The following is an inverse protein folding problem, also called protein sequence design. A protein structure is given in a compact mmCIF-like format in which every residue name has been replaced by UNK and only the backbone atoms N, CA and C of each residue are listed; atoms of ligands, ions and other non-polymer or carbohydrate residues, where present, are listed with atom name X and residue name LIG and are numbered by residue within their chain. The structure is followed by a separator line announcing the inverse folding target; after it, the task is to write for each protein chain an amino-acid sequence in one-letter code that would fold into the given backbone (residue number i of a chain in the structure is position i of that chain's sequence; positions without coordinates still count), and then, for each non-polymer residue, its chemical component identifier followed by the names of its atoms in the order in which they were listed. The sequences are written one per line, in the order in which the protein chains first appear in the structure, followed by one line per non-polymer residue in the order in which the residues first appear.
data_IF_133891150522
#
_entry.id   IF_133891150522
#
_cell.length_a   1.000
_cell.length_b   1.000
_cell.length_c   1.000
_cell.angle_alpha   90.00
_cell.angle_beta   90.00
_cell.angle_gamma   90.00
#
_symmetry.space_group_name_H-M   'P 1'
#
loop_
_entity.id
_entity.type
_entity.pdbx_description
1 polymer ?
#
# COMPACT_ATOMS: atom_id res chain seq x y z
N UNK A 1 14.58 7.37 -11.64
CA UNK A 1 13.51 7.47 -10.93
C UNK A 1 12.50 7.36 -11.83
N UNK A 2 11.22 6.73 -12.18
CA UNK A 2 9.92 6.71 -12.41
C UNK A 2 9.11 8.11 -11.73
N UNK A 3 8.96 8.71 -12.42
CA UNK A 3 8.43 10.10 -11.76
C UNK A 3 6.73 9.64 -12.27
N UNK A 4 5.67 9.08 -11.10
CA UNK A 4 4.34 8.86 -11.74
C UNK A 4 3.79 9.64 -11.00
N UNK A 5 2.18 9.90 -11.29
CA UNK A 5 1.20 10.91 -11.24
C UNK A 5 1.14 10.31 -9.62
N UNK A 6 0.46 11.62 -8.80
CA UNK A 6 -0.25 10.72 -7.90
C UNK A 6 -1.74 10.04 -8.29
N UNK A 7 -1.39 8.52 -7.87
CA UNK A 7 -2.22 7.74 -8.07
C UNK A 7 -3.62 8.20 -7.67
N UNK A 8 -4.06 8.57 -6.76
CA UNK A 8 -5.35 9.18 -6.56
C UNK A 8 -5.77 10.34 -7.56
N UNK A 9 -5.31 10.90 -8.01
CA UNK A 9 -5.52 11.93 -8.87
C UNK A 9 -5.97 11.64 -10.56
N UNK A 10 -5.12 10.24 -10.63
CA UNK A 10 -5.11 9.94 -12.34
C UNK A 10 -6.01 9.19 -11.98
N UNK A 11 -6.12 8.47 -11.11
CA UNK A 11 -7.56 7.97 -10.95
C UNK A 11 -8.78 8.48 -11.40
N UNK A 12 -9.00 9.73 -10.32
CA UNK A 12 -10.37 10.52 -10.78
C UNK A 12 -10.19 11.08 -12.30
N UNK A 13 -9.27 11.06 -12.27
CA UNK A 13 -9.26 11.54 -14.45
C UNK A 13 -9.63 10.75 -15.30
N UNK A 14 -9.16 9.52 -15.01
CA UNK A 14 -9.56 8.45 -15.58
C UNK A 14 -11.08 7.74 -15.66
N UNK A 15 -11.98 7.96 -14.53
CA UNK A 15 -13.33 7.98 -14.76
C UNK A 15 -13.77 8.59 -14.79
N UNK A 16 -13.11 10.19 -15.06
CA UNK A 16 -13.76 11.60 -15.87
C UNK A 16 -13.89 11.45 -17.31
N UNK A 17 -13.33 10.36 -17.59
CA UNK A 17 -12.88 9.93 -19.16
C UNK A 17 -13.48 8.98 -19.52
N UNK A 18 -13.54 7.92 -18.68
CA UNK A 18 -14.76 6.78 -18.89
C UNK A 18 -16.11 7.13 -19.75
N UNK A 19 -16.75 8.28 -19.08
CA UNK A 19 -17.74 8.83 -19.43
C UNK A 19 -19.14 7.88 -18.79
N UNK A 20 -19.53 7.36 -20.15
CA UNK A 20 -20.52 5.98 -20.12
C UNK A 20 -20.25 5.06 -19.70
N UNK A 21 -18.71 4.85 -18.99
CA UNK A 21 -18.57 3.41 -19.07
C UNK A 21 -18.18 3.08 -17.56
N UNK A 22 -18.23 2.43 -16.26
CA UNK A 22 -18.20 2.35 -14.90
C UNK A 22 -16.42 1.76 -15.06
N UNK A 23 -15.68 2.26 -14.41
CA UNK A 23 -14.33 2.11 -14.31
C UNK A 23 -14.48 0.29 -14.04
N UNK A 24 -14.53 0.17 -12.94
CA UNK A 24 -14.46 -1.12 -12.48
C UNK A 24 -15.32 -2.02 -12.66
N UNK A 25 -16.35 -1.82 -14.16
CA UNK A 25 -17.00 -3.11 -15.11
C UNK A 25 -16.29 -3.43 -16.19
N UNK A 26 -15.51 -2.50 -16.84
CA UNK A 26 -13.75 -2.69 -17.54
C UNK A 26 -12.93 -3.32 -17.27
N UNK A 27 -12.74 -2.81 -15.72
CA UNK A 27 -11.22 -3.65 -15.11
C UNK A 27 -11.42 -5.22 -14.77
N UNK A 28 -12.90 -5.41 -14.53
CA UNK A 28 -13.39 -7.32 -13.85
C UNK A 28 -13.53 -7.62 -15.04
N UNK A 29 -13.86 -6.82 -16.21
CA UNK A 29 -14.17 -8.17 -17.66
C UNK A 29 -13.46 -8.13 -18.68
N UNK A 30 -12.59 -8.51 -18.76
CA UNK A 30 -11.81 -9.16 -20.25
C UNK A 30 -12.35 -8.95 -21.36
N UNK A 31 -13.87 -9.46 -21.61
CA UNK A 31 -14.93 -9.79 -22.50
C UNK A 31 -15.45 -7.75 -22.56
N UNK A 32 -15.86 -7.00 -21.76
CA UNK A 32 -15.97 -6.31 -21.54
C UNK A 32 -15.30 -5.40 -21.84
N UNK A 33 -13.56 -5.21 -21.75
CA UNK A 33 -12.86 -4.21 -21.76
C UNK A 33 -12.55 -4.57 -23.74
N UNK A 34 -12.60 -5.63 -24.48
CA UNK A 34 -12.40 -6.25 -26.04
C UNK A 34 -13.77 -5.59 -26.05
N UNK A 35 -14.67 -5.50 -25.58
CA UNK A 35 -16.20 -4.69 -26.42
C UNK A 35 -16.30 -3.57 -26.49
N UNK A 36 -15.24 -2.91 -25.74
CA UNK A 36 -14.98 -1.42 -25.54
C UNK A 36 -13.81 -1.30 -26.29
N UNK A 37 -13.01 -1.78 -26.84
CA UNK A 37 -11.61 -1.22 -27.27
C UNK A 37 -12.01 -0.99 -28.79
N UNK A 38 -12.96 -1.25 -29.75
CA UNK A 38 -13.01 -0.69 -31.17
C UNK A 38 -14.13 0.65 -30.59
N UNK A 39 -14.27 1.31 -29.57
CA UNK A 39 -15.49 2.51 -29.11
C UNK A 39 -14.21 3.75 -29.18
N UNK A 40 -14.64 4.77 -29.73
CA UNK A 40 -14.10 6.20 -29.97
C UNK A 40 -13.75 6.68 -28.29
N UNK A 41 -14.75 6.64 -27.94
CA UNK A 41 -14.56 7.13 -26.45
C UNK A 41 -13.60 6.32 -25.33
N UNK A 42 -13.49 5.07 -25.39
CA UNK A 42 -12.61 4.28 -25.31
C UNK A 42 -11.75 4.41 -25.22
N UNK A 43 -10.80 4.38 -26.75
CA UNK A 43 -9.52 5.19 -27.44
C UNK A 43 -9.20 6.08 -26.90
N UNK A 44 -9.96 6.83 -27.07
CA UNK A 44 -9.47 8.58 -26.01
C UNK A 44 -9.13 8.50 -24.65
N UNK A 45 -9.85 7.70 -24.04
CA UNK A 45 -9.48 7.70 -22.36
C UNK A 45 -8.13 6.80 -22.65
N UNK A 46 -8.14 5.62 -23.22
CA UNK A 46 -6.64 5.47 -23.24
C UNK A 46 -5.78 6.18 -23.48
N UNK A 47 -5.71 6.64 -24.38
CA UNK A 47 -4.85 7.87 -25.26
C UNK A 47 -4.52 8.76 -23.92
N UNK A 48 -6.08 9.93 -23.26
CA UNK A 48 -5.28 10.27 -22.09
C UNK A 48 -4.62 9.51 -20.91
N UNK A 49 -4.86 8.45 -20.49
CA UNK A 49 -4.44 7.68 -20.03
C UNK A 49 -2.83 7.51 -20.09
N UNK A 50 -2.43 6.90 -20.97
CA UNK A 50 -0.87 7.22 -21.91
C UNK A 50 -0.18 8.50 -21.68
N UNK A 51 -0.98 9.56 -21.84
CA UNK A 51 -0.25 10.59 -22.10
C UNK A 51 -0.73 11.32 -20.76
N UNK A 52 -1.06 11.25 -19.98
CA UNK A 52 -0.83 11.03 -18.56
C UNK A 52 0.69 10.86 -17.52
N UNK A 53 1.02 9.92 -18.08
CA UNK A 53 2.16 8.92 -17.52
C UNK A 53 3.83 9.77 -18.10
N UNK A 54 4.75 9.80 -17.39
CA UNK A 54 6.05 10.03 -17.77
C UNK A 54 6.45 9.07 -19.04
N UNK A 55 7.39 9.36 -19.58
CA UNK A 55 8.08 8.64 -20.76
C UNK A 55 8.36 7.43 -20.33
N UNK A 56 8.87 7.12 -19.59
CA UNK A 56 9.98 5.94 -19.54
C UNK A 56 8.29 4.89 -19.21
N UNK A 57 6.93 5.47 -18.64
CA UNK A 57 6.04 4.14 -18.26
C UNK A 57 5.49 4.00 -19.64
N UNK A 58 5.53 5.30 -20.27
CA UNK A 58 4.40 5.13 -21.70
C UNK A 58 5.28 4.22 -22.77
N UNK A 59 6.94 3.73 -22.72
CA UNK A 59 7.66 3.52 -23.16
C UNK A 59 7.48 2.28 -23.28
N UNK A 60 7.54 1.85 -22.08
CA UNK A 60 7.12 0.14 -20.86
C UNK A 60 5.64 -0.25 -21.94
N UNK A 61 4.54 0.88 -21.82
CA UNK A 61 2.95 0.45 -22.34
C UNK A 61 3.21 0.15 -23.84
N UNK A 62 4.06 0.79 -24.62
CA UNK A 62 4.12 0.65 -25.98
C UNK A 62 4.66 -0.70 -26.48
N UNK A 63 5.66 -0.82 -25.65
CA UNK A 63 6.53 -2.42 -25.75
C UNK A 63 5.53 -3.49 -25.33
N UNK A 64 4.63 -3.53 -24.56
CA UNK A 64 3.69 -4.55 -24.36
C UNK A 64 2.52 -3.90 -24.93
N UNK A 65 2.24 -3.34 -25.68
CA UNK A 65 1.45 -3.22 -26.87
C UNK A 65 -0.08 -3.20 -26.02
N UNK A 66 -0.04 -2.07 -25.15
CA UNK A 66 -0.93 -1.70 -23.90
C UNK A 66 -1.76 -0.08 -24.11
N UNK A 67 -1.48 0.29 -25.22
CA UNK A 67 -1.27 1.97 -25.30
C UNK A 67 -3.29 1.90 -25.59
N UNK A 68 -3.25 1.26 -26.13
CA UNK A 68 -5.44 1.12 -26.66
C UNK A 68 -6.13 0.21 -25.46
N UNK A 69 -5.36 -0.25 -24.56
CA UNK A 69 -6.34 -0.99 -23.37
C UNK A 69 -6.33 0.02 -22.18
N UNK A 70 -7.42 0.06 -21.93
CA UNK A 70 -7.61 0.81 -20.55
C UNK A 70 -7.25 -0.34 -19.32
N UNK A 71 -7.64 -1.54 -19.48
CA UNK A 71 -7.37 -2.53 -18.59
C UNK A 71 -5.96 -2.69 -18.12
N UNK A 72 -5.38 -3.02 -19.64
CA UNK A 72 -3.77 -3.03 -19.54
C UNK A 72 -2.77 -1.84 -19.12
N UNK A 73 -3.41 -1.01 -19.46
CA UNK A 73 -2.90 0.46 -19.01
C UNK A 73 -2.92 0.30 -17.50
N UNK A 74 -4.04 0.33 -16.74
CA UNK A 74 -4.25 0.54 -15.60
C UNK A 74 -3.49 -0.51 -14.67
N UNK A 75 -3.47 -2.01 -15.11
CA UNK A 75 -3.28 -3.13 -14.80
C UNK A 75 -1.25 -2.47 -14.12
N UNK A 76 -0.59 -2.49 -15.14
CA UNK A 76 0.56 -2.33 -15.48
C UNK A 76 0.62 -0.76 -14.69
N UNK A 77 0.27 0.50 -14.62
CA UNK A 77 0.17 1.72 -13.51
C UNK A 77 -0.05 0.86 -12.42
N UNK A 78 -0.68 0.05 -12.30
CA UNK A 78 -0.56 -0.58 -10.86
C UNK A 78 0.20 -1.63 -9.95
N UNK A 79 0.82 -1.82 -11.15
CA UNK A 79 2.24 -2.64 -11.15
C UNK A 79 2.92 -2.25 -10.99
N UNK A 80 3.67 -1.12 -11.47
CA UNK A 80 4.46 0.19 -11.45
C UNK A 80 4.06 0.84 -9.88
N UNK A 81 2.87 0.80 -9.23
CA UNK A 81 2.90 1.82 -8.19
C UNK A 81 2.96 0.20 -7.28
N UNK A 82 2.75 -1.12 -6.92
CA UNK A 82 2.75 -1.88 -5.93
C UNK A 82 4.54 -2.46 -6.26
N UNK A 83 5.57 -1.64 -7.11
CA UNK A 83 6.52 -2.22 -7.38
C UNK A 83 7.46 -1.39 -6.58
N UNK A 84 7.17 0.24 -6.67
CA UNK A 84 7.92 1.15 -6.31
C UNK A 84 7.09 1.28 -4.97
N UNK A 85 5.86 0.88 -4.34
CA UNK A 85 5.48 0.33 -3.03
C UNK A 85 5.80 -1.24 -2.26
N UNK A 86 6.67 -2.02 -2.87
CA UNK A 86 7.07 -3.10 -2.92
C UNK A 86 8.66 -2.79 -2.60
N UNK A 87 9.61 -1.79 -3.08
CA UNK A 87 10.65 -1.28 -2.96
C UNK A 87 10.18 -0.64 -1.43
N UNK A 88 9.64 0.36 -1.89
CA UNK A 88 9.14 1.25 -0.27
C UNK A 88 8.50 0.10 0.78
N UNK A 89 7.55 -0.98 0.65
CA UNK A 89 7.66 -1.73 1.60
C UNK A 89 8.56 -3.05 2.29
N UNK A 90 9.64 -3.27 1.05
CA UNK A 90 10.84 -3.87 1.07
C UNK A 90 11.76 -3.34 2.71
N UNK A 91 11.58 -1.21 1.80
CA UNK A 91 12.24 -0.75 3.29
C UNK A 91 11.63 -0.86 4.27
N UNK A 92 9.77 -0.84 4.15
CA UNK A 92 9.05 -0.37 5.74
C UNK A 92 8.93 -2.00 6.41
N UNK A 93 9.42 -2.99 6.12
CA UNK A 93 9.75 -4.55 5.94
C UNK A 93 10.80 -4.51 6.73
N UNK A 94 12.09 -4.02 5.73
CA UNK A 94 13.33 -4.23 6.52
C UNK A 94 13.53 -3.18 7.46
N UNK A 95 12.74 -2.06 7.55
CA UNK A 95 12.53 -1.21 8.44
C UNK A 95 11.63 -1.79 9.83
N UNK A 96 10.63 -2.65 9.86
CA UNK A 96 9.94 -3.73 10.78
C UNK A 96 11.10 -4.24 11.37
N UNK A 97 11.96 -5.30 10.50
CA UNK A 97 13.10 -5.96 11.33
C UNK A 97 14.09 -5.02 11.95
N UNK A 98 14.38 -3.95 11.68
CA UNK A 98 15.12 -2.93 12.47
C UNK A 98 14.09 -2.37 13.21
N UNK A 99 12.72 -2.76 13.84
CA UNK A 99 12.16 -1.44 14.54
C UNK A 99 11.93 -2.22 15.95
N UNK A 100 12.86 -2.98 16.16
CA UNK A 100 12.93 -4.04 17.35
C UNK A 100 13.44 -2.90 18.69
N UNK A 101 12.24 -2.46 19.87
CA UNK A 101 12.34 -1.81 20.79
C UNK A 101 13.55 -1.79 21.59
N UNK A 102 13.99 -0.74 21.72
CA UNK A 102 15.31 -0.47 22.15
C UNK A 102 15.42 0.20 23.19
N UNK A 103 15.49 -0.21 24.34
CA UNK A 103 15.29 1.26 25.89
C UNK A 103 16.00 2.31 25.63
N UNK A 104 17.51 1.97 25.11
CA UNK A 104 19.06 2.58 25.25
C UNK A 104 18.41 3.91 23.82
N UNK A 105 17.65 3.63 22.89
CA UNK A 105 17.56 4.56 22.09
C UNK A 105 16.16 5.13 21.40
N UNK A 106 15.16 4.59 21.63
CA UNK A 106 13.80 5.44 22.35
C UNK A 106 12.88 5.18 23.55
N UNK A 107 12.46 6.05 23.41
CA UNK A 107 11.53 6.09 24.61
C UNK A 107 10.33 5.28 24.52
N UNK A 108 9.16 4.78 25.25
CA UNK A 108 8.92 3.76 25.28
C UNK A 108 6.83 4.44 24.50
N UNK A 109 7.10 5.58 24.51
CA UNK A 109 6.17 6.49 23.85
C UNK A 109 6.32 6.95 21.96
N UNK A 110 7.42 7.06 22.04
CA UNK A 110 8.31 6.85 20.93
C UNK A 110 7.76 5.79 20.06
N UNK A 111 8.12 5.15 20.36
CA UNK A 111 8.04 3.27 20.05
C UNK A 111 6.75 3.26 19.88
N UNK A 112 5.52 3.29 20.78
CA UNK A 112 4.17 3.08 20.46
C UNK A 112 3.69 4.17 19.13
N UNK A 113 4.06 5.38 19.18
CA UNK A 113 3.59 5.88 18.05
C UNK A 113 4.40 6.03 16.68
N UNK A 114 5.44 5.08 16.52
CA UNK A 114 5.83 4.58 15.25
C UNK A 114 5.71 3.54 14.95
N UNK A 115 4.86 2.59 16.36
CA UNK A 115 4.22 1.70 16.00
C UNK A 115 2.67 1.72 15.21
N UNK A 116 2.12 2.77 15.92
CA UNK A 116 0.99 2.81 15.49
C UNK A 116 0.78 3.73 14.06
N UNK A 117 1.97 4.40 13.67
CA UNK A 117 1.92 4.90 12.48
C UNK A 117 2.39 4.03 11.06
N UNK A 118 3.10 2.57 11.79
CA UNK A 118 3.04 1.82 11.03
C UNK A 118 1.85 0.31 10.80
N UNK A 119 1.01 0.69 11.96
CA UNK A 119 -0.02 -0.25 11.95
C UNK A 119 -1.45 0.31 11.24
N UNK A 120 -1.36 1.80 11.28
CA UNK A 120 -2.05 2.64 10.31
C UNK A 120 -1.95 2.41 9.29
N UNK A 121 -0.62 2.19 8.58
CA UNK A 121 0.12 1.88 7.44
C UNK A 121 -0.42 0.99 6.20
N UNK A 122 -0.41 -0.12 7.01
CA UNK A 122 -0.47 -1.87 6.56
C UNK A 122 -1.94 -2.31 7.31
N UNK A 123 -2.65 -1.72 8.25
CA UNK A 123 -3.70 -2.09 8.85
C UNK A 123 -5.25 -3.12 7.93
N UNK A 124 -4.69 -2.30 6.89
CA UNK A 124 -5.83 -3.21 5.66
C UNK A 124 -4.93 -4.76 5.12
N UNK A 125 -4.17 -4.92 5.73
CA UNK A 125 -3.03 -6.01 4.90
C UNK A 125 -3.29 -6.76 6.49
N UNK A 126 -2.89 -6.05 7.61
CA UNK A 126 -2.93 -7.20 9.45
C UNK A 126 -4.09 -7.07 10.10
N UNK A 127 -4.41 -7.97 10.37
CA UNK A 127 -5.16 -8.23 11.52
C UNK A 127 -4.99 -8.11 12.68
N UNK A 128 -5.88 -7.86 13.61
CA UNK A 128 -5.77 -7.33 14.71
C UNK A 128 -4.99 -8.05 15.48
N UNK A 129 -4.93 -9.57 15.51
CA UNK A 129 -4.12 -10.28 15.95
C UNK A 129 -2.49 -9.83 15.76
N UNK A 130 -2.48 -10.02 14.45
CA UNK A 130 -0.84 -10.14 13.80
C UNK A 130 -0.12 -8.94 14.46
N UNK A 131 -1.32 -7.90 14.46
CA UNK A 131 -0.24 -6.48 15.04
C UNK A 131 0.08 -6.89 16.39
N UNK A 132 -0.76 -7.18 17.23
CA UNK A 132 -0.32 -7.67 18.76
C UNK A 132 0.63 -8.81 18.67
N UNK A 133 0.69 -9.80 17.89
CA UNK A 133 1.68 -10.78 17.56
C UNK A 133 2.96 -9.66 17.32
N UNK A 134 3.07 -9.23 15.78
CA UNK A 134 4.09 -8.25 15.92
C UNK A 134 4.87 -7.22 16.72
N UNK A 135 3.93 -6.43 17.91
CA UNK A 135 3.96 -5.32 18.58
C UNK A 135 5.04 -6.22 20.02
N UNK A 136 4.73 -7.57 20.27
CA UNK A 136 5.27 -8.26 20.95
C UNK A 136 6.71 -8.79 20.97
N UNK A 137 6.78 -9.07 19.41
CA UNK A 137 7.83 -9.78 18.94
C UNK A 137 8.94 -8.68 18.90
N UNK A 138 9.08 -7.74 18.38
CA UNK A 138 9.69 -6.38 18.61
C UNK A 138 9.83 -5.88 19.97
N UNK A 139 9.31 -6.90 21.19
CA UNK A 139 9.77 -6.64 22.59
C UNK A 139 11.13 -7.39 22.79
N UNK A 140 11.73 -8.44 22.09
CA UNK A 140 12.49 -8.88 21.75
C UNK A 140 13.93 -8.45 22.55
N UNK A 141 14.13 -7.07 22.19
CA UNK A 141 15.71 -6.88 23.25
C UNK A 141 15.09 -6.28 24.54
N UNK A 142 13.75 -6.20 25.30
CA UNK A 142 13.48 -6.26 26.28
C UNK A 142 12.40 -6.81 27.20
N UNK A 143 13.42 -8.38 27.29
CA UNK A 143 12.53 -9.31 27.58
C UNK A 143 11.96 -9.50 28.83
N UNK A 144 12.29 -8.41 29.80
CA UNK A 144 11.65 -8.07 31.52
C UNK A 144 10.59 -7.42 31.13
N UNK A 145 9.80 -6.60 29.79
CA UNK A 145 9.06 -5.72 29.64
C UNK A 145 7.93 -6.68 29.25
N UNK A 146 8.52 -7.43 27.91
CA UNK A 146 7.78 -8.59 27.30
C UNK A 146 6.86 -9.34 28.53
N UNK A 147 7.80 -10.60 29.17
CA UNK A 147 7.23 -11.27 30.24
C UNK A 147 5.87 -10.34 30.72
N UNK A 148 6.10 -9.06 31.53
CA UNK A 148 5.01 -8.60 32.28
C UNK A 148 4.07 -8.24 31.08
N UNK A 149 4.23 -7.71 30.15
CA UNK A 149 3.00 -7.78 29.38
C UNK A 149 2.01 -8.75 28.97
N UNK A 150 2.78 -10.18 28.55
CA UNK A 150 2.53 -11.35 28.89
C UNK A 150 1.77 -11.93 29.94
N UNK A 151 1.83 -11.24 31.17
CA UNK A 151 1.30 -11.59 32.14
C UNK A 151 -0.06 -10.73 32.20
N UNK A 152 -0.23 -9.29 31.42
CA UNK A 152 -1.26 -9.29 31.26
C UNK A 152 -2.64 -9.86 31.04
N UNK A 153 -2.27 -10.85 30.11
CA UNK A 153 -3.23 -11.27 29.00
C UNK A 153 -3.90 -10.43 28.52
N UNK A 154 -3.55 -10.03 27.39
CA UNK A 154 -4.08 -8.39 26.51
C UNK A 154 -5.03 -8.92 25.35
N UNK A 155 -6.00 -8.59 24.98
CA UNK A 155 -6.50 -9.15 24.11
C UNK A 155 -6.58 -8.32 22.92
N UNK A 156 -6.41 -7.08 22.79
CA UNK A 156 -6.40 -5.94 22.45
C UNK A 156 -4.93 -5.04 22.08
N UNK A 157 -4.99 -4.71 20.75
CA UNK A 157 -3.26 -4.03 20.85
C UNK A 157 -3.02 -2.50 21.70
N UNK A 158 -4.03 -2.04 22.09
CA UNK A 158 -4.34 -0.98 22.57
C UNK A 158 -4.33 -1.00 24.43
N UNK A 159 -4.93 -2.20 24.91
CA UNK A 159 -4.70 -2.18 26.50
C UNK A 159 -3.64 -2.66 26.12
N UNK A 160 -2.84 -3.60 25.80
CA UNK A 160 -1.28 -4.00 25.34
C UNK A 160 -0.40 -2.67 25.35
N UNK A 161 -0.29 -1.74 24.21
CA UNK A 161 0.25 -0.51 24.86
C UNK A 161 0.15 0.43 25.80
N UNK A 162 -0.68 0.58 26.63
CA UNK A 162 -1.42 1.09 27.71
C UNK A 162 -0.36 0.75 28.61
N UNK A 163 -0.55 -0.53 28.59
CA UNK A 163 0.28 -1.39 30.16
C UNK A 163 2.09 -1.54 29.48
N UNK A 164 2.32 -1.59 28.83
CA UNK A 164 3.40 -0.71 28.19
C UNK A 164 4.17 0.13 28.67
N UNK A 165 3.15 1.26 28.42
CA UNK A 165 3.53 2.59 28.47
C UNK A 165 3.64 2.84 30.20
N UNK A 166 2.79 1.97 31.00
CA UNK A 166 2.56 2.21 32.22
C UNK A 166 3.90 1.47 33.26
N UNK A 167 4.29 0.58 32.80
CA UNK A 167 5.52 -0.27 33.28
C UNK A 167 6.91 0.37 33.12
N UNK A 168 7.20 1.79 32.49
CA UNK A 168 8.58 2.26 32.27
C UNK A 168 8.03 3.71 32.57
#
# INVERSE_FOLDING_TARGET
MLHLPDFIQWKELVETHLLLYSLRDVLVSDEANKALSSELGYQITAQYMVNSLDSNTMIMLLRRGLVGDVKGIWDYVCECHRDQDHHSRANDLNDLLFTAYTPLIETPRNYVKRFNSFASKNGMYMSSEDQIDLFIDNLSAAPQIREQILSSRPNHLHSLQRAFLEMT
#
